data_IF_142609621710
#
_entry.id   IF_142609621710
#
_cell.length_a   1.000
_cell.length_b   1.000
_cell.length_c   1.000
_cell.angle_alpha   90.00
_cell.angle_beta   90.00
_cell.angle_gamma   90.00
#
_symmetry.space_group_name_H-M   'P 1'
#
loop_
_entity.id
_entity.type
_entity.pdbx_description
1 polymer ?
#
# COMPACT_ATOMS: atom_id res chain seq x y z
N UNK A 1 64.90 -29.46 4.19
CA UNK A 1 63.80 -28.75 3.56
C UNK A 1 62.84 -29.40 3.76
N UNK A 2 61.85 -28.82 5.03
CA UNK A 2 60.45 -29.42 5.54
C UNK A 2 59.25 -28.73 4.24
N UNK A 3 58.81 -29.57 3.81
CA UNK A 3 57.19 -29.49 3.19
C UNK A 3 56.25 -29.68 4.15
N UNK A 4 55.66 -28.13 4.31
CA UNK A 4 54.39 -28.36 5.33
C UNK A 4 53.54 -28.83 4.43
N UNK A 5 52.94 -29.45 4.64
CA UNK A 5 51.27 -29.90 3.97
C UNK A 5 50.04 -28.74 4.71
N UNK A 6 49.68 -28.27 3.66
CA UNK A 6 48.27 -27.33 4.04
C UNK A 6 47.12 -28.14 4.18
N UNK A 7 46.48 -29.31 5.01
CA UNK A 7 45.82 -29.43 5.88
C UNK A 7 44.48 -28.65 5.27
N UNK A 8 43.67 -28.44 4.34
CA UNK A 8 42.27 -27.71 3.85
C UNK A 8 41.55 -27.90 4.78
N UNK A 9 41.28 -26.38 4.97
CA UNK A 9 40.41 -26.45 6.22
C UNK A 9 38.78 -26.11 5.38
N UNK A 10 38.21 -27.49 5.84
CA UNK A 10 36.63 -27.98 5.31
C UNK A 10 35.66 -27.04 6.42
N UNK A 11 35.45 -25.61 5.83
CA UNK A 11 35.00 -24.20 6.74
C UNK A 11 33.36 -24.96 6.32
N UNK A 12 32.76 -25.92 6.82
CA UNK A 12 31.10 -26.39 6.63
C UNK A 12 30.85 -25.37 7.49
N UNK A 13 30.13 -24.13 6.72
CA UNK A 13 28.93 -23.23 7.18
C UNK A 13 27.78 -23.56 7.00
N UNK A 14 27.35 -24.39 8.60
CA UNK A 14 25.73 -24.88 8.57
C UNK A 14 25.20 -23.29 8.55
N UNK A 15 24.64 -23.06 7.43
CA UNK A 15 23.41 -22.04 7.69
C UNK A 15 22.53 -22.25 6.77
N UNK A 16 21.68 -23.87 6.86
CA UNK A 16 20.82 -24.15 5.23
C UNK A 16 19.14 -23.92 6.39
N UNK A 17 19.11 -23.15 6.37
CA UNK A 17 17.54 -22.27 6.98
C UNK A 17 17.07 -20.85 6.84
N UNK A 18 17.44 -20.63 5.33
CA UNK A 18 16.46 -19.64 4.93
C UNK A 18 15.69 -20.12 4.14
N UNK A 19 14.43 -20.26 5.01
CA UNK A 19 13.06 -20.37 5.06
C UNK A 19 13.13 -19.04 3.50
N UNK A 20 13.18 -19.21 2.36
CA UNK A 20 12.83 -18.67 1.50
C UNK A 20 11.25 -18.48 1.28
N UNK A 21 10.68 -17.90 2.30
CA UNK A 21 9.26 -17.29 2.52
C UNK A 21 8.98 -16.49 0.66
N UNK A 22 7.89 -17.98 0.38
CA UNK A 22 7.73 -17.90 -1.16
C UNK A 22 6.83 -16.84 -1.42
N UNK A 23 7.01 -15.34 -1.92
CA UNK A 23 6.56 -14.33 -2.04
C UNK A 23 5.20 -14.65 -2.49
N UNK A 24 3.53 -14.59 -1.42
CA UNK A 24 2.69 -14.70 -2.33
C UNK A 24 2.18 -13.47 -4.16
N UNK A 25 2.95 -12.63 -4.18
CA UNK A 25 3.21 -11.69 -5.25
C UNK A 25 2.35 -10.46 -5.28
N UNK A 26 1.81 -10.46 -3.59
CA UNK A 26 0.74 -9.87 -3.47
C UNK A 26 1.77 -8.06 -2.88
N UNK A 27 2.96 -8.30 -2.26
CA UNK A 27 3.65 -7.12 -1.76
C UNK A 27 4.30 -6.38 -3.02
N UNK A 28 4.17 -5.32 -3.19
CA UNK A 28 4.90 -4.59 -4.20
C UNK A 28 6.50 -4.73 -3.89
N UNK A 29 7.50 -5.15 -4.92
CA UNK A 29 8.75 -5.47 -4.82
C UNK A 29 9.85 -5.05 -4.07
N UNK A 30 9.53 -3.44 -3.84
CA UNK A 30 9.90 -2.26 -3.00
C UNK A 30 9.44 -2.21 -1.35
N UNK A 31 8.33 -2.83 -1.47
CA UNK A 31 7.88 -3.18 0.35
C UNK A 31 8.89 -3.88 1.13
N UNK A 32 8.77 -3.13 2.71
CA UNK A 32 9.63 -3.34 3.25
C UNK A 32 9.58 -5.18 3.79
N UNK A 33 10.66 -5.84 3.55
CA UNK A 33 10.38 -7.24 4.00
C UNK A 33 10.62 -7.32 5.64
N UNK A 34 10.87 -6.38 6.19
CA UNK A 34 10.92 -6.93 7.97
C UNK A 34 9.25 -6.42 8.25
N UNK A 35 8.55 -5.60 7.17
CA UNK A 35 7.32 -5.52 7.33
C UNK A 35 6.21 -6.24 7.07
N UNK A 36 6.70 -7.05 5.85
CA UNK A 36 5.80 -8.18 5.73
C UNK A 36 5.67 -9.63 6.27
N UNK A 37 6.69 -9.73 8.02
CA UNK A 37 6.70 -11.21 8.02
C UNK A 37 6.39 -9.96 9.88
N UNK A 38 6.05 -9.07 9.83
CA UNK A 38 5.68 -8.32 11.17
C UNK A 38 4.49 -7.32 11.02
N UNK A 39 3.31 -8.15 10.49
CA UNK A 39 1.66 -7.01 10.65
C UNK A 39 1.64 -7.40 12.06
N UNK A 40 1.20 -6.07 12.79
CA UNK A 40 0.46 -6.06 13.73
C UNK A 40 -1.32 -6.89 13.57
N UNK A 41 -1.08 -7.38 14.65
CA UNK A 41 -2.83 -8.58 13.74
C UNK A 41 -4.08 -6.95 13.51
N UNK A 42 -4.57 -7.88 12.56
CA UNK A 42 -5.36 -6.98 11.79
C UNK A 42 -5.14 -6.17 10.95
N UNK A 43 -3.64 -6.02 10.43
CA UNK A 43 -3.57 -5.11 9.32
C UNK A 43 -2.70 -5.77 8.16
N UNK A 44 -2.72 -4.97 6.91
CA UNK A 44 -1.97 -5.64 5.36
C UNK A 44 -2.92 -5.91 4.88
N UNK A 45 -2.67 -6.42 4.00
CA UNK A 45 -3.92 -6.63 2.80
C UNK A 45 -4.85 -8.08 2.78
N UNK A 46 -4.72 -8.76 4.09
CA UNK A 46 -5.06 -10.26 4.21
C UNK A 46 -5.88 -10.24 4.98
N UNK A 47 -6.05 -9.20 6.27
CA UNK A 47 -6.63 -9.50 7.63
C UNK A 47 -7.50 -8.01 7.57
N UNK A 48 -6.86 -6.56 6.95
CA UNK A 48 -7.52 -5.72 7.02
C UNK A 48 -8.07 -5.10 5.64
N UNK A 49 -9.49 -5.22 5.09
CA UNK A 49 -10.36 -4.50 4.23
C UNK A 49 -9.99 -3.69 3.53
N UNK A 50 -9.54 -2.64 4.43
CA UNK A 50 -8.99 -0.91 4.48
C UNK A 50 -7.45 -1.53 3.59
N UNK A 51 -7.13 -1.98 4.39
CA UNK A 51 -5.79 -2.20 3.96
C UNK A 51 -5.52 -2.55 2.45
N UNK A 52 -6.25 -3.47 1.97
CA UNK A 52 -6.76 -4.36 0.42
C UNK A 52 -7.14 -3.80 -0.25
N UNK A 53 -8.37 -2.60 0.34
CA UNK A 53 -8.36 -1.71 -0.92
C UNK A 53 -7.94 -0.19 -0.51
N UNK A 54 -7.67 0.40 -0.13
CA UNK A 54 -6.85 1.78 -0.20
C UNK A 54 -5.24 1.13 -0.04
N UNK A 55 -4.48 0.38 0.37
CA UNK A 55 -3.39 0.06 0.70
C UNK A 55 -2.83 -0.78 -0.93
N UNK A 56 -3.79 -1.10 -1.74
CA UNK A 56 -3.36 -1.56 -2.67
C UNK A 56 -3.21 -1.14 -4.32
N UNK A 57 -1.85 -1.19 -4.95
CA UNK A 57 -2.39 -0.46 -6.40
C UNK A 57 -2.28 -1.62 -7.89
N UNK A 58 -2.80 -1.50 -8.48
CA UNK A 58 -2.88 -2.85 -9.53
C UNK A 58 -2.69 -4.20 -8.67
N UNK A 59 -3.51 -4.46 -7.83
CA UNK A 59 -2.96 -5.57 -7.16
C UNK A 59 -2.03 -6.13 -6.39
N UNK A 60 -1.12 -4.72 -6.16
CA UNK A 60 0.32 -5.16 -5.45
C UNK A 60 -0.54 -3.85 -3.85
N UNK A 61 -0.12 -4.78 -3.03
CA UNK A 61 -0.15 -4.03 -1.95
C UNK A 61 1.15 -3.10 -1.65
N UNK A 62 1.02 -1.80 -1.29
CA UNK A 62 2.26 -0.98 -1.52
C UNK A 62 2.68 0.00 -0.27
N UNK A 63 1.13 -0.25 0.92
CA UNK A 63 1.49 0.19 2.22
C UNK A 63 0.21 0.76 2.96
N UNK A 64 0.10 0.70 4.26
CA UNK A 64 -1.18 0.72 5.25
C UNK A 64 -2.20 1.68 4.57
N UNK A 65 -3.38 1.08 4.93
CA UNK A 65 -4.29 2.55 4.86
C UNK A 65 -4.35 3.38 5.96
N UNK A 66 -4.74 4.36 5.55
CA UNK A 66 -4.59 5.95 6.24
C UNK A 66 -4.87 5.49 7.94
N UNK A 67 -5.89 4.52 8.44
CA UNK A 67 -6.39 3.74 9.73
C UNK A 67 -5.25 3.11 10.15
N UNK A 68 -4.92 1.98 10.05
CA UNK A 68 -3.76 1.35 10.47
C UNK A 68 -2.56 1.84 10.62
N UNK A 69 -1.58 2.85 9.32
CA UNK A 69 -1.07 3.69 9.85
C UNK A 69 -0.78 4.96 10.75
N UNK A 70 -2.16 5.39 11.33
CA UNK A 70 -2.27 6.19 12.29
C UNK A 70 -2.46 5.12 13.82
N UNK A 71 -3.39 4.38 13.64
CA UNK A 71 -3.89 3.64 14.77
C UNK A 71 -2.84 2.36 15.56
N UNK A 72 -2.21 1.48 14.78
CA UNK A 72 -1.62 0.42 14.96
C UNK A 72 -0.20 1.18 14.54
N UNK A 73 0.04 2.00 13.59
CA UNK A 73 1.54 1.99 13.80
C UNK A 73 1.90 3.50 13.88
N UNK A 74 1.30 4.18 14.11
CA UNK A 74 1.47 5.52 14.67
C UNK A 74 2.68 6.55 13.81
N UNK A 75 2.48 6.44 12.42
CA UNK A 75 3.23 6.76 11.23
C UNK A 75 4.57 6.14 11.20
N UNK A 76 4.93 5.04 12.10
CA UNK A 76 5.95 4.96 11.45
C UNK A 76 6.52 3.34 9.73
N UNK A 77 4.95 3.57 9.45
CA UNK A 77 4.91 2.56 8.40
C UNK A 77 4.65 3.28 7.11
N UNK A 78 4.96 5.21 7.36
CA UNK A 78 3.86 5.58 6.07
C UNK A 78 2.91 6.84 6.88
N UNK A 79 2.62 7.39 6.09
CA UNK A 79 1.04 7.83 5.95
C UNK A 79 0.02 7.33 6.13
N UNK A 80 0.00 6.50 5.34
CA UNK A 80 -1.04 6.04 5.03
C UNK A 80 -1.82 5.96 3.63
N UNK A 81 -2.66 5.04 3.46
CA UNK A 81 -3.10 5.31 1.46
C UNK A 81 -4.62 5.53 2.03
N UNK A 82 -5.22 6.10 0.91
CA UNK A 82 -6.97 6.85 0.28
C UNK A 82 -7.11 5.81 -0.58
N UNK A 83 -6.31 5.19 -1.19
CA UNK A 83 -6.62 4.88 -2.47
C UNK A 83 -6.01 5.26 -3.59
N UNK A 84 -6.19 4.29 -4.40
CA UNK A 84 -4.96 5.15 -5.97
C UNK A 84 -3.40 5.54 -5.38
N UNK A 85 -2.93 5.10 -4.76
CA UNK A 85 -1.93 4.88 -4.12
C UNK A 85 -1.40 6.59 -3.26
N UNK A 86 -2.67 7.32 -3.10
CA UNK A 86 -2.71 8.69 -2.44
C UNK A 86 -2.26 8.65 -0.97
N UNK A 87 -1.48 9.55 -0.86
CA UNK A 87 -1.31 8.95 0.80
C UNK A 87 -1.84 10.54 1.57
N UNK A 88 -2.30 9.75 2.54
CA UNK A 88 -3.54 10.73 3.50
C UNK A 88 -2.31 12.43 3.63
N UNK A 89 -2.65 13.17 3.39
CA UNK A 89 -1.60 14.24 3.72
C UNK A 89 -3.07 15.64 4.61
N UNK A 90 -2.68 15.59 5.87
CA UNK A 90 -2.84 16.94 6.72
C UNK A 90 -2.35 17.30 7.68
N UNK A 91 -2.45 17.86 8.83
CA UNK A 91 -1.35 18.64 9.62
C UNK A 91 -1.01 17.30 10.55
N UNK A 92 -1.63 16.44 11.11
CA UNK A 92 -1.05 15.43 11.65
C UNK A 92 -0.36 14.62 10.85
N UNK A 93 -0.09 14.10 9.93
CA UNK A 93 0.48 12.88 8.85
C UNK A 93 1.60 13.50 7.92
N UNK A 94 1.47 15.17 8.17
CA UNK A 94 2.40 15.78 7.55
C UNK A 94 3.92 15.70 8.35
N UNK A 95 3.83 15.34 9.05
CA UNK A 95 4.68 14.71 10.32
C UNK A 95 5.47 13.46 10.19
N UNK A 96 4.89 12.90 9.24
CA UNK A 96 5.47 11.33 9.22
C UNK A 96 5.80 10.86 7.76
N UNK A 97 6.74 10.42 7.57
CA UNK A 97 7.51 10.69 6.53
C UNK A 97 6.61 9.69 5.50
N UNK A 98 6.71 9.92 4.36
CA UNK A 98 6.23 9.73 2.75
C UNK A 98 6.95 8.55 2.36
N UNK A 99 5.93 7.62 2.15
CA UNK A 99 6.42 5.96 1.19
C UNK A 99 6.91 6.55 0.03
N UNK A 100 6.81 7.64 -0.14
CA UNK A 100 7.69 8.21 -1.58
C UNK A 100 8.47 8.79 -1.23
N UNK A 101 8.86 9.20 0.20
CA UNK A 101 10.19 9.49 0.33
C UNK A 101 11.36 8.36 1.01
N UNK A 102 10.72 7.53 0.76
CA UNK A 102 10.91 6.42 1.71
C UNK A 102 11.09 5.03 0.55
N UNK A 103 11.43 3.81 0.90
CA UNK A 103 10.62 2.83 -0.17
C UNK A 103 10.24 2.63 -1.31
N UNK A 104 9.45 3.91 -1.93
CA UNK A 104 8.40 3.89 -3.47
C UNK A 104 9.26 5.23 -3.83
N UNK A 105 10.20 5.66 -3.47
CA UNK A 105 10.99 7.14 -3.80
C UNK A 105 11.62 7.08 -5.13
N UNK A 106 11.89 5.61 -5.86
CA UNK A 106 12.15 5.36 -7.38
C UNK A 106 10.54 4.61 -7.82
N UNK A 107 9.52 4.37 -7.53
CA UNK A 107 8.94 3.77 -7.93
C UNK A 107 7.91 4.90 -8.79
N UNK A 108 7.79 4.77 -10.25
CA UNK A 108 6.59 5.82 -10.69
C UNK A 108 5.05 5.16 -10.64
N UNK A 109 4.37 5.53 -10.38
CA UNK A 109 2.72 5.30 -10.27
C UNK A 109 2.18 5.69 -11.70
N UNK A 110 1.39 5.35 -12.40
CA UNK A 110 1.40 6.18 -13.99
C UNK A 110 0.12 7.11 -13.71
N UNK A 111 -0.35 7.63 -12.32
CA UNK A 111 -0.78 8.73 -12.05
C UNK A 111 -0.16 10.22 -11.79
N UNK A 112 1.34 9.67 -11.78
CA UNK A 112 2.13 10.54 -11.69
C UNK A 112 2.97 10.83 -13.02
N UNK A 113 2.82 9.81 -14.19
CA UNK A 113 3.25 10.44 -15.17
C UNK A 113 2.24 10.61 -16.06
N UNK A 114 2.66 11.86 -16.78
CA UNK A 114 2.04 12.82 -17.76
C UNK A 114 1.34 12.59 -18.97
N UNK A 115 1.94 10.86 -18.97
CA UNK A 115 1.29 9.61 -19.94
C UNK A 115 -0.33 8.89 -19.53
N UNK A 116 -1.28 9.95 -20.22
CA UNK A 116 -2.56 9.15 -20.40
C UNK A 116 -2.46 7.67 -19.99
N UNK A 117 -3.21 6.98 -19.28
CA UNK A 117 -3.32 5.68 -18.85
C UNK A 117 -3.80 5.29 -20.39
N UNK A 118 -3.04 4.04 -20.95
CA UNK A 118 -3.53 3.41 -22.23
C UNK A 118 -5.46 3.15 -22.40
N UNK A 119 -5.72 3.68 -23.43
CA UNK A 119 -7.11 3.44 -23.13
C UNK A 119 -7.54 2.06 -23.15
N UNK A 120 -8.23 1.72 -22.48
CA UNK A 120 -9.13 0.62 -22.36
C UNK A 120 -10.25 1.09 -22.84
N UNK A 121 -10.36 0.24 -24.41
CA UNK A 121 -12.10 0.08 -24.33
C UNK A 121 -12.54 -1.30 -23.58
N UNK A 122 -13.12 -0.67 -23.09
CA UNK A 122 -14.02 -1.74 -21.94
C UNK A 122 -15.24 -1.95 -22.71
N UNK A 123 -15.42 -3.01 -23.45
CA UNK A 123 -16.34 -3.94 -23.95
C UNK A 123 -17.48 -3.81 -23.06
N UNK A 124 -18.60 -3.74 -23.07
CA UNK A 124 -19.81 -2.71 -22.93
C UNK A 124 -20.14 -3.65 -21.98
N UNK A 125 -19.93 -2.78 -20.30
CA UNK A 125 -20.81 -2.89 -18.90
C UNK A 125 -22.13 -2.42 -19.19
N UNK A 126 -22.51 -3.84 -19.39
CA UNK A 126 -24.59 -4.04 -19.50
C UNK A 126 -24.76 -3.61 -18.84
N UNK A 127 -25.51 -1.78 -18.59
CA UNK A 127 -26.46 -1.24 -17.56
C UNK A 127 -27.96 -1.85 -17.36
N UNK A 128 -27.66 -2.89 -16.37
CA UNK A 128 -29.37 -2.90 -16.24
C UNK A 128 -30.02 -2.00 -15.03
N UNK A 129 -30.32 -1.15 -15.23
CA UNK A 129 -31.63 -0.36 -14.45
C UNK A 129 -31.55 -0.72 -12.80
N UNK A 130 -31.21 0.30 -12.24
CA UNK A 130 -31.60 0.87 -10.51
C UNK A 130 -32.55 1.92 -11.45
N UNK A 131 -33.62 1.92 -11.26
CA UNK A 131 -34.50 3.05 -10.68
C UNK A 131 -34.70 3.04 -9.38
N UNK A 132 -34.50 4.17 -9.03
CA UNK A 132 -35.28 5.37 -7.82
C UNK A 132 -34.51 6.15 -7.76
N UNK A 133 -35.66 7.14 -7.39
CA UNK A 133 -34.76 8.73 -7.53
C UNK A 133 -34.27 8.56 -5.96
N UNK A 134 -33.19 9.31 -6.06
CA UNK A 134 -32.37 10.32 -5.52
C UNK A 134 -31.52 11.55 -6.15
N UNK A 135 -32.07 13.01 -6.61
CA UNK A 135 -31.05 14.01 -7.60
C UNK A 135 -30.18 14.38 -7.00
N UNK A 136 -29.12 14.11 -6.39
CA UNK A 136 -27.94 15.20 -6.52
C UNK A 136 -26.71 14.90 -7.60
N UNK A 137 -26.81 15.96 -8.73
CA UNK A 137 -25.50 15.45 -9.38
C UNK A 137 -24.51 16.90 -9.08
N UNK A 138 -23.51 16.00 -8.31
CA UNK A 138 -22.43 16.48 -8.34
C UNK A 138 -21.16 16.74 -9.77
N UNK A 139 -21.43 18.33 -9.89
CA UNK A 139 -20.49 18.71 -10.89
C UNK A 139 -18.54 18.57 -10.52
N UNK A 140 -18.34 17.52 -11.09
CA UNK A 140 -16.68 17.58 -10.58
C UNK A 140 -16.26 18.54 -11.81
N UNK A 141 -15.65 19.73 -11.61
CA UNK A 141 -15.40 20.34 -12.18
C UNK A 141 -13.88 20.61 -11.65
N UNK A 142 -12.97 19.52 -12.40
CA UNK A 142 -11.03 19.61 -12.31
C UNK A 142 -10.97 21.03 -12.45
N UNK A 143 -11.01 21.66 -11.56
CA UNK A 143 -9.90 23.14 -11.30
C UNK A 143 -9.05 22.35 -10.11
N UNK A 144 -7.49 22.52 -10.82
CA UNK A 144 -6.61 22.48 -9.73
C UNK A 144 -6.69 23.61 -9.22
N UNK A 145 -6.69 23.02 -7.81
CA UNK A 145 -6.04 23.75 -6.86
C UNK A 145 -6.73 23.34 -5.04
N UNK A 146 -5.64 22.92 -4.12
CA UNK A 146 -6.06 23.01 -2.47
C UNK A 146 -7.81 22.97 -2.04
N UNK A 147 -8.13 21.71 -2.31
CA UNK A 147 -9.88 21.15 -1.37
C UNK A 147 -9.09 20.24 -0.91
N UNK A 148 -9.49 20.65 0.59
CA UNK A 148 -9.52 20.25 2.07
C UNK A 148 -10.58 19.04 1.88
N UNK A 149 -11.14 18.06 1.89
CA UNK A 149 -11.80 16.81 1.59
C UNK A 149 -12.17 17.08 3.31
N UNK A 150 -13.37 18.03 3.94
CA UNK A 150 -14.10 17.46 4.78
C UNK A 150 -15.13 16.18 4.85
N UNK A 151 -14.08 14.76 5.39
CA UNK A 151 -15.37 13.73 5.31
C UNK A 151 -16.04 13.53 6.44
N UNK A 152 -16.89 14.23 6.47
CA UNK A 152 -18.06 13.68 7.63
C UNK A 152 -18.66 11.78 7.96
N UNK A 153 -17.65 11.54 8.54
CA UNK A 153 -18.12 10.23 8.77
C UNK A 153 -18.99 10.02 10.11
N UNK A 154 -20.64 9.67 9.71
CA UNK A 154 -21.34 9.12 10.60
C UNK A 154 -21.31 8.04 11.17
N UNK A 155 -20.56 7.91 12.30
CA UNK A 155 -20.28 6.34 12.69
C UNK A 155 -21.58 5.70 13.00
N UNK A 156 -21.81 4.94 12.67
CA UNK A 156 -23.24 3.95 13.45
C UNK A 156 -22.39 2.71 14.34
N UNK A 157 -22.49 3.24 15.47
CA UNK A 157 -22.30 1.79 16.21
C UNK A 157 -23.26 0.85 16.03
N UNK A 158 -22.80 -0.32 16.42
CA UNK A 158 -23.41 -1.95 16.59
C UNK A 158 -23.20 -2.41 17.46
N UNK A 159 -24.00 -2.03 18.84
CA UNK A 159 -24.09 -2.53 19.92
C UNK A 159 -23.91 -4.15 19.87
N UNK A 160 -23.55 -4.79 20.68
CA UNK A 160 -23.26 -6.06 21.14
C UNK A 160 -23.25 -5.96 22.37
#
# INVERSE_FOLDING_TARGET
MAQFNYDEVHVVSDSEDEDQYQWNGIYHPNFPNEWIVSHEPETGPEQCENCAYFGCYRGQFIGYCANCAAYSYKGKRGRGFLGDAIELVNEETMQWASVYETYLSHVEFARFSDELPPFVENEEYSQDNYNDDDDETYNVELMGQNTVIEVHFEGGYVDF
#
